data_IF_475808844019
#
_entry.id   IF_475808844019
#
_cell.length_a   1.000
_cell.length_b   1.000
_cell.length_c   1.000
_cell.angle_alpha   90.00
_cell.angle_beta   90.00
_cell.angle_gamma   90.00
#
_symmetry.space_group_name_H-M   'P 1'
#
loop_
_entity.id
_entity.type
_entity.pdbx_description
1 polymer ?
2 polymer ?
3 polymer ?
4 polymer ?
5 non-polymer ?
6 non-polymer ?
7 non-polymer ?
8 non-polymer ?
9 non-polymer ?
10 non-polymer ?
11 water ?
#
loop_
_entity_poly.entity_id
_entity_poly.type
_entity_poly.pdbx_seq_one_letter_code
_entity_poly.pdbx_strand_id
2 'polydeoxyribonucleotide' '(DC)(DG)(DG)(DC)(DC)(DT)(DA)(DC)(DG)' ?
3 'polydeoxyribonucleotide' '(DC)(DG)(DT)(DA)(DG)' ?
4 'polydeoxyribonucleotide' '(DG)(DC)(DC)(DG)' ?
#
# COMPACT_ATOMS: atom_id res chain seq x y z
N UNK A 12 8.76 -22.96 -6.77
CA UNK A 12 8.40 -21.65 -6.19
C UNK A 12 9.64 -20.75 -6.08
N UNK A 13 9.70 -19.68 -6.89
CA UNK A 13 10.86 -18.79 -6.84
C UNK A 13 10.90 -18.01 -5.54
N UNK A 14 12.07 -17.49 -5.23
CA UNK A 14 12.25 -16.91 -3.90
C UNK A 14 11.77 -15.48 -3.80
N UNK A 15 11.68 -14.75 -4.92
CA UNK A 15 11.23 -13.36 -4.89
C UNK A 15 9.77 -13.27 -5.33
N UNK A 16 9.01 -12.37 -4.69
CA UNK A 16 7.60 -12.31 -5.04
C UNK A 16 7.37 -11.81 -6.48
N UNK A 17 8.30 -11.04 -7.03
CA UNK A 17 8.11 -10.51 -8.38
C UNK A 17 8.34 -11.53 -9.46
N UNK A 18 8.76 -12.73 -9.08
CA UNK A 18 9.00 -13.84 -10.00
C UNK A 18 7.82 -14.79 -10.14
N UNK A 19 6.69 -14.52 -9.50
CA UNK A 19 5.58 -15.45 -9.52
C UNK A 19 4.28 -14.66 -9.51
N UNK A 20 3.26 -15.13 -10.19
CA UNK A 20 1.95 -14.49 -10.10
C UNK A 20 1.35 -14.66 -8.72
N UNK A 21 0.75 -13.58 -8.22
CA UNK A 21 0.01 -13.66 -6.97
C UNK A 21 -1.35 -13.01 -7.18
N UNK A 22 -2.41 -13.79 -7.20
CA UNK A 22 -3.77 -13.26 -7.47
C UNK A 22 -4.32 -12.63 -6.22
N UNK A 23 -5.42 -11.89 -6.41
CA UNK A 23 -6.00 -11.16 -5.31
C UNK A 23 -6.66 -12.09 -4.30
N UNK A 24 -7.32 -13.11 -4.80
CA UNK A 24 -7.89 -14.15 -3.96
C UNK A 24 -7.19 -15.46 -4.24
N UNK A 25 -7.14 -16.32 -3.21
CA UNK A 25 -6.29 -17.50 -3.31
C UNK A 25 -6.82 -18.60 -2.41
N UNK A 26 -5.97 -19.58 -2.12
CA UNK A 26 -6.42 -20.85 -1.55
C UNK A 26 -5.87 -21.09 -0.15
N UNK A 27 -5.26 -20.09 0.44
CA UNK A 27 -4.62 -20.23 1.75
C UNK A 27 -4.87 -19.02 2.62
N UNK A 28 -6.08 -18.49 2.51
CA UNK A 28 -6.35 -17.17 3.13
C UNK A 28 -6.11 -17.16 4.62
N UNK A 29 -6.62 -18.17 5.34
CA UNK A 29 -6.43 -18.18 6.79
C UNK A 29 -4.97 -18.28 7.21
N UNK A 30 -4.20 -19.10 6.51
CA UNK A 30 -2.80 -19.23 6.86
C UNK A 30 -2.07 -17.92 6.63
N UNK A 31 -2.31 -17.29 5.47
CA UNK A 31 -1.60 -16.04 5.18
C UNK A 31 -1.98 -14.96 6.18
N UNK A 32 -3.25 -14.89 6.57
CA UNK A 32 -3.70 -13.88 7.52
C UNK A 32 -2.96 -14.00 8.84
N UNK A 33 -2.75 -15.24 9.30
CA UNK A 33 -2.08 -15.46 10.58
C UNK A 33 -0.63 -15.00 10.52
N UNK A 34 0.06 -15.35 9.43
CA UNK A 34 1.45 -14.92 9.30
C UNK A 34 1.54 -13.41 9.21
N UNK A 35 0.56 -12.76 8.57
CA UNK A 35 0.54 -11.31 8.48
C UNK A 35 0.28 -10.63 9.82
N UNK A 36 -0.46 -11.27 10.73
CA UNK A 36 -0.53 -10.73 12.09
C UNK A 36 0.85 -10.68 12.72
N UNK A 37 1.61 -11.78 12.61
CA UNK A 37 2.95 -11.79 13.19
C UNK A 37 3.88 -10.78 12.51
N UNK A 38 3.68 -10.56 11.21
CA UNK A 38 4.49 -9.55 10.52
C UNK A 38 4.19 -8.18 11.07
N UNK A 39 2.89 -7.88 11.23
CA UNK A 39 2.46 -6.58 11.75
C UNK A 39 2.99 -6.36 13.14
N UNK A 40 2.90 -7.37 14.00
CA UNK A 40 3.41 -7.26 15.36
C UNK A 40 4.92 -7.04 15.38
N UNK A 41 5.66 -7.71 14.48
CA UNK A 41 7.10 -7.44 14.38
C UNK A 41 7.36 -5.98 14.05
N UNK A 42 6.58 -5.42 13.15
CA UNK A 42 6.78 -4.02 12.79
C UNK A 42 6.49 -3.09 13.96
N UNK A 43 5.49 -3.42 14.77
CA UNK A 43 5.24 -2.58 15.95
C UNK A 43 6.39 -2.62 16.95
N UNK A 44 7.21 -3.66 16.92
CA UNK A 44 8.38 -3.75 17.79
C UNK A 44 9.66 -3.30 17.09
N UNK A 45 9.55 -2.78 15.88
CA UNK A 45 10.71 -2.30 15.14
C UNK A 45 11.60 -3.37 14.53
N UNK A 46 11.12 -4.59 14.34
CA UNK A 46 11.93 -5.64 13.72
C UNK A 46 11.49 -5.78 12.28
N UNK A 47 12.08 -4.95 11.41
CA UNK A 47 11.75 -4.98 9.99
C UNK A 47 12.17 -6.29 9.33
N UNK A 48 13.24 -6.92 9.82
CA UNK A 48 13.66 -8.19 9.23
C UNK A 48 12.65 -9.30 9.45
N UNK A 49 12.19 -9.45 10.67
CA UNK A 49 11.18 -10.45 10.97
C UNK A 49 9.85 -10.11 10.27
N UNK A 50 9.49 -8.83 10.20
CA UNK A 50 8.32 -8.43 9.44
C UNK A 50 8.43 -8.92 8.01
N UNK A 51 9.60 -8.71 7.39
CA UNK A 51 9.74 -9.10 5.98
C UNK A 51 9.61 -10.60 5.81
N UNK A 52 10.26 -11.36 6.66
CA UNK A 52 10.16 -12.82 6.51
C UNK A 52 8.72 -13.30 6.65
N UNK A 53 7.98 -12.79 7.66
CA UNK A 53 6.60 -13.24 7.80
C UNK A 53 5.72 -12.76 6.63
N UNK A 54 5.97 -11.55 6.12
CA UNK A 54 5.25 -11.06 4.94
C UNK A 54 5.55 -11.94 3.73
N UNK A 55 6.84 -12.30 3.54
CA UNK A 55 7.23 -13.12 2.40
C UNK A 55 6.64 -14.52 2.49
N UNK A 56 6.66 -15.11 3.69
CA UNK A 56 6.07 -16.44 3.86
C UNK A 56 4.57 -16.41 3.58
N UNK A 57 3.89 -15.39 4.07
CA UNK A 57 2.49 -15.25 3.76
C UNK A 57 2.27 -15.16 2.26
N UNK A 58 3.13 -14.40 1.59
CA UNK A 58 2.95 -14.19 0.16
C UNK A 58 3.17 -15.47 -0.64
N UNK A 59 4.11 -16.31 -0.21
CA UNK A 59 4.33 -17.60 -0.86
C UNK A 59 3.04 -18.42 -0.84
N UNK A 60 2.34 -18.40 0.29
CA UNK A 60 1.09 -19.15 0.37
C UNK A 60 0.02 -18.59 -0.57
N UNK A 61 -0.01 -17.28 -0.77
CA UNK A 61 -0.96 -16.70 -1.69
C UNK A 61 -0.71 -17.16 -3.13
N UNK A 62 0.54 -17.49 -3.45
CA UNK A 62 0.91 -17.88 -4.80
C UNK A 62 0.73 -19.38 -5.10
N UNK A 63 0.39 -20.21 -4.09
CA UNK A 63 0.23 -21.61 -4.31
C UNK A 63 -1.07 -21.92 -5.06
N UNK A 64 -1.10 -23.02 -5.81
CA UNK A 64 -2.25 -23.30 -6.65
C UNK A 64 -3.39 -23.99 -5.94
N UNK A 65 -3.20 -24.37 -4.67
CA UNK A 65 -4.22 -25.11 -3.95
C UNK A 65 -3.94 -24.98 -2.45
N UNK A 66 -4.88 -25.42 -1.60
CA UNK A 66 -4.65 -25.27 -0.14
C UNK A 66 -3.54 -26.17 0.38
N UNK A 67 -2.78 -25.61 1.33
CA UNK A 67 -1.90 -26.43 2.16
C UNK A 67 -2.74 -27.21 3.15
N UNK A 68 -2.64 -28.53 3.08
CA UNK A 68 -3.36 -29.48 3.94
C UNK A 68 -2.44 -30.20 4.93
N UNK A 69 -1.16 -30.30 4.63
CA UNK A 69 -0.25 -31.10 5.43
C UNK A 69 1.06 -30.34 5.52
N UNK A 70 1.73 -30.52 6.66
CA UNK A 70 3.00 -29.82 6.90
C UNK A 70 4.01 -30.15 5.82
N UNK A 71 3.99 -31.39 5.34
CA UNK A 71 4.85 -31.86 4.27
C UNK A 71 4.91 -30.93 3.08
N UNK A 72 3.81 -30.24 2.80
CA UNK A 72 3.72 -29.41 1.62
C UNK A 72 4.53 -28.12 1.77
N UNK A 73 5.04 -27.81 2.95
CA UNK A 73 5.89 -26.64 3.10
C UNK A 73 7.32 -26.94 2.77
N UNK A 74 7.70 -28.23 2.69
CA UNK A 74 9.08 -28.58 2.42
C UNK A 74 9.53 -27.97 1.13
N UNK A 75 10.65 -27.27 1.17
CA UNK A 75 11.19 -26.66 0.01
C UNK A 75 10.69 -25.26 -0.26
N UNK A 76 9.55 -24.86 0.30
CA UNK A 76 9.04 -23.52 -0.01
C UNK A 76 9.97 -22.45 0.56
N UNK A 77 10.25 -21.42 -0.18
CA UNK A 77 11.11 -20.35 0.37
C UNK A 77 10.39 -19.61 1.49
N UNK A 78 11.19 -19.17 2.47
CA UNK A 78 10.80 -18.36 3.60
C UNK A 78 10.01 -19.10 4.66
N UNK A 79 9.95 -20.43 4.58
CA UNK A 79 9.38 -21.27 5.61
C UNK A 79 10.49 -22.00 6.35
N UNK A 80 10.81 -21.48 7.54
CA UNK A 80 11.71 -22.12 8.45
C UNK A 80 10.96 -22.63 9.66
N UNK A 81 11.69 -22.80 10.76
CA UNK A 81 11.08 -23.41 11.93
C UNK A 81 9.88 -22.63 12.43
N UNK A 82 10.00 -21.30 12.46
CA UNK A 82 8.96 -20.48 13.09
C UNK A 82 7.68 -20.41 12.24
N UNK A 83 7.79 -20.03 10.97
CA UNK A 83 6.60 -19.95 10.13
C UNK A 83 5.98 -21.32 9.92
N UNK A 84 6.80 -22.37 9.87
CA UNK A 84 6.25 -23.72 9.70
C UNK A 84 5.47 -24.14 10.93
N UNK A 85 5.95 -23.76 12.11
CA UNK A 85 5.24 -24.11 13.35
C UNK A 85 3.88 -23.42 13.40
N UNK A 86 3.83 -22.15 12.99
CA UNK A 86 2.55 -21.44 12.92
C UNK A 86 1.58 -22.22 12.05
N UNK A 87 2.01 -22.60 10.86
CA UNK A 87 1.13 -23.33 9.95
C UNK A 87 0.74 -24.67 10.54
N UNK A 88 1.71 -25.38 11.15
CA UNK A 88 1.40 -26.69 11.72
C UNK A 88 0.30 -26.58 12.77
N UNK A 89 0.37 -25.57 13.64
CA UNK A 89 -0.65 -25.42 14.67
C UNK A 89 -1.99 -25.07 14.06
N UNK A 90 -2.01 -24.24 13.04
CA UNK A 90 -3.29 -23.94 12.39
C UNK A 90 -3.87 -25.17 11.72
N UNK A 91 -3.03 -25.99 11.07
CA UNK A 91 -3.54 -27.21 10.44
C UNK A 91 -4.09 -28.18 11.45
N UNK A 92 -3.43 -28.30 12.60
CA UNK A 92 -3.80 -29.30 13.60
C UNK A 92 -4.95 -28.83 14.49
N UNK A 93 -4.98 -27.56 14.88
CA UNK A 93 -5.91 -27.09 15.89
C UNK A 93 -6.83 -25.98 15.43
N UNK A 94 -6.60 -25.39 14.25
CA UNK A 94 -7.38 -24.29 13.77
C UNK A 94 -7.02 -22.94 14.32
N UNK A 95 -6.07 -22.88 15.25
CA UNK A 95 -5.59 -21.65 15.86
C UNK A 95 -4.12 -21.85 16.19
N UNK A 96 -3.38 -20.75 16.20
CA UNK A 96 -1.99 -20.73 16.63
C UNK A 96 -1.90 -19.90 17.90
N UNK A 97 -1.43 -20.53 18.99
CA UNK A 97 -1.42 -19.84 20.27
C UNK A 97 -0.68 -18.51 20.21
N UNK A 98 0.46 -18.48 19.53
CA UNK A 98 1.22 -17.23 19.45
C UNK A 98 0.43 -16.14 18.77
N UNK A 99 -0.23 -16.47 17.65
CA UNK A 99 -1.03 -15.51 16.95
C UNK A 99 -2.16 -14.99 17.83
N UNK A 100 -2.87 -15.90 18.52
CA UNK A 100 -3.96 -15.47 19.39
C UNK A 100 -3.46 -14.60 20.54
N UNK A 101 -2.30 -14.92 21.09
CA UNK A 101 -1.72 -14.10 22.14
C UNK A 101 -1.47 -12.68 21.64
N UNK A 102 -0.96 -12.56 20.42
CA UNK A 102 -0.73 -11.23 19.83
C UNK A 102 -2.06 -10.51 19.67
N UNK A 103 -3.03 -11.20 19.07
CA UNK A 103 -4.31 -10.56 18.79
C UNK A 103 -4.93 -9.93 20.02
N UNK A 104 -4.89 -10.63 21.14
CA UNK A 104 -5.59 -10.15 22.34
C UNK A 104 -4.71 -9.23 23.20
N UNK A 105 -3.46 -9.00 22.79
CA UNK A 105 -2.56 -8.22 23.63
C UNK A 105 -2.88 -6.73 23.56
N UNK A 106 -2.76 -6.08 24.72
CA UNK A 106 -3.02 -4.65 24.78
C UNK A 106 -2.05 -3.88 23.89
N UNK A 107 -0.80 -4.30 23.85
CA UNK A 107 0.19 -3.63 23.03
C UNK A 107 -0.19 -3.70 21.55
N UNK A 108 -0.51 -4.89 21.04
CA UNK A 108 -0.86 -5.02 19.64
C UNK A 108 -2.10 -4.19 19.30
N UNK A 109 -3.15 -4.33 20.14
CA UNK A 109 -4.40 -3.64 19.81
C UNK A 109 -4.21 -2.12 19.80
N UNK A 110 -3.46 -1.60 20.78
CA UNK A 110 -3.30 -0.15 20.85
C UNK A 110 -2.37 0.35 19.75
N UNK A 111 -1.26 -0.34 19.50
CA UNK A 111 -0.40 0.07 18.42
C UNK A 111 -1.13 0.05 17.08
N UNK A 112 -1.96 -0.98 16.86
CA UNK A 112 -2.76 -1.02 15.64
C UNK A 112 -3.68 0.17 15.56
N UNK A 113 -4.39 0.47 16.67
CA UNK A 113 -5.32 1.60 16.67
C UNK A 113 -4.61 2.91 16.39
N UNK A 114 -3.47 3.14 17.05
CA UNK A 114 -2.79 4.43 16.91
C UNK A 114 -2.16 4.58 15.51
N UNK A 115 -1.52 3.53 15.01
CA UNK A 115 -0.85 3.65 13.71
C UNK A 115 -1.86 3.74 12.57
N UNK A 116 -3.10 3.29 12.79
CA UNK A 116 -4.13 3.50 11.78
C UNK A 116 -4.48 4.96 11.60
N UNK A 117 -4.14 5.84 12.56
CA UNK A 117 -4.41 7.25 12.43
C UNK A 117 -3.50 7.86 11.37
N UNK A 118 -4.10 8.58 10.42
CA UNK A 118 -3.32 9.38 9.48
C UNK A 118 -2.52 10.44 10.23
N UNK A 119 -1.18 10.37 10.09
CA UNK A 119 -0.26 11.23 10.75
C UNK A 119 0.48 10.61 11.90
N UNK A 120 0.17 9.35 12.22
CA UNK A 120 0.76 8.63 13.32
C UNK A 120 1.45 7.41 12.78
N UNK A 121 2.76 7.29 13.03
CA UNK A 121 3.51 6.13 12.66
C UNK A 121 3.84 5.28 13.87
N UNK A 122 4.66 4.25 13.65
CA UNK A 122 5.04 3.37 14.74
C UNK A 122 5.75 4.13 15.86
N UNK A 123 6.68 5.01 15.51
CA UNK A 123 7.44 5.72 16.54
C UNK A 123 6.56 6.61 17.40
N UNK A 124 5.61 7.34 16.79
CA UNK A 124 4.71 8.14 17.61
C UNK A 124 3.78 7.26 18.45
N UNK A 125 3.17 6.23 17.84
CA UNK A 125 2.30 5.33 18.58
C UNK A 125 3.00 4.70 19.77
N UNK A 126 4.23 4.26 19.57
CA UNK A 126 4.98 3.63 20.64
C UNK A 126 5.24 4.62 21.79
N UNK A 127 5.59 5.87 21.45
CA UNK A 127 5.80 6.85 22.51
C UNK A 127 4.53 7.08 23.30
N UNK A 128 3.38 7.20 22.60
CA UNK A 128 2.10 7.39 23.28
C UNK A 128 1.77 6.17 24.16
N UNK A 129 2.02 4.97 23.63
CA UNK A 129 1.81 3.76 24.41
C UNK A 129 2.63 3.79 25.68
N UNK A 130 3.91 4.17 25.58
CA UNK A 130 4.75 4.20 26.78
C UNK A 130 4.31 5.30 27.75
N UNK A 131 3.66 6.34 27.26
CA UNK A 131 3.12 7.38 28.12
C UNK A 131 1.83 6.95 28.82
N UNK A 132 1.29 5.79 28.48
CA UNK A 132 0.07 5.31 29.10
C UNK A 132 -1.19 5.55 28.30
N UNK A 133 -1.10 6.14 27.11
CA UNK A 133 -2.30 6.39 26.31
C UNK A 133 -2.76 5.10 25.66
N UNK A 134 -4.09 4.94 25.57
CA UNK A 134 -4.65 3.69 25.05
C UNK A 134 -5.78 3.87 24.04
N UNK A 135 -6.54 4.98 24.06
CA UNK A 135 -7.72 5.12 23.22
C UNK A 135 -7.66 6.42 22.44
N UNK A 136 -8.52 6.51 21.42
CA UNK A 136 -8.56 7.73 20.62
C UNK A 136 -9.02 8.91 21.48
N UNK A 137 -9.95 8.67 22.40
CA UNK A 137 -10.39 9.76 23.29
C UNK A 137 -9.28 10.23 24.22
N UNK A 138 -8.39 9.34 24.64
CA UNK A 138 -7.18 9.78 25.32
C UNK A 138 -6.42 10.82 24.51
N UNK A 139 -6.28 10.58 23.19
CA UNK A 139 -5.54 11.51 22.35
C UNK A 139 -6.30 12.81 22.19
N UNK A 140 -7.62 12.73 22.07
CA UNK A 140 -8.42 13.93 21.89
C UNK A 140 -8.33 14.86 23.09
N UNK A 141 -8.12 14.31 24.27
CA UNK A 141 -8.11 15.09 25.51
C UNK A 141 -6.77 15.82 25.73
N UNK A 142 -5.87 15.82 24.76
CA UNK A 142 -4.63 16.57 24.88
C UNK A 142 -4.19 17.03 23.50
N UNK A 143 -4.97 17.92 22.86
CA UNK A 143 -4.84 18.15 21.43
C UNK A 143 -3.65 19.01 21.06
N UNK A 144 -3.14 19.84 21.97
CA UNK A 144 -1.92 20.58 21.68
C UNK A 144 -0.73 19.66 21.45
N UNK A 145 -0.80 18.42 21.94
CA UNK A 145 0.19 17.40 21.70
C UNK A 145 0.12 16.83 20.29
N UNK A 146 -0.72 17.33 19.42
CA UNK A 146 -0.91 16.74 18.11
C UNK A 146 -0.59 17.71 17.00
N UNK A 147 -0.09 17.17 15.90
CA UNK A 147 0.12 17.94 14.70
C UNK A 147 -1.19 18.22 14.00
N UNK A 148 -1.17 19.21 13.11
CA UNK A 148 -2.35 19.48 12.29
C UNK A 148 -2.77 18.22 11.55
N UNK A 149 -1.81 17.46 11.01
CA UNK A 149 -2.10 16.26 10.27
C UNK A 149 -2.78 15.23 11.16
N UNK A 150 -2.28 15.08 12.39
CA UNK A 150 -2.85 14.12 13.33
C UNK A 150 -4.24 14.54 13.75
N UNK A 151 -4.43 15.85 13.91
CA UNK A 151 -5.78 16.35 14.27
C UNK A 151 -6.77 15.95 13.17
N UNK A 152 -6.41 16.18 11.91
CA UNK A 152 -7.28 15.78 10.80
C UNK A 152 -7.50 14.27 10.80
N UNK A 153 -6.43 13.52 10.97
CA UNK A 153 -6.56 12.06 11.02
C UNK A 153 -7.49 11.60 12.13
N UNK A 154 -7.43 12.24 13.30
CA UNK A 154 -8.31 11.87 14.40
C UNK A 154 -9.74 12.31 14.15
N UNK A 155 -9.94 13.53 13.65
CA UNK A 155 -11.31 14.01 13.41
C UNK A 155 -11.99 13.10 12.40
N UNK A 156 -11.28 12.68 11.37
CA UNK A 156 -11.84 11.90 10.26
C UNK A 156 -11.67 10.40 10.43
N UNK A 157 -11.16 9.96 11.59
CA UNK A 157 -10.78 8.54 11.74
C UNK A 157 -11.95 7.60 11.47
N UNK A 158 -13.14 7.94 11.92
CA UNK A 158 -14.26 7.02 11.75
C UNK A 158 -14.58 6.82 10.28
N UNK A 159 -14.73 7.91 9.51
CA UNK A 159 -14.94 7.77 8.06
C UNK A 159 -13.79 7.04 7.38
N UNK A 160 -12.54 7.35 7.74
CA UNK A 160 -11.41 6.77 7.11
C UNK A 160 -11.29 5.28 7.43
N UNK A 161 -11.97 4.80 8.44
CA UNK A 161 -11.97 3.37 8.74
C UNK A 161 -13.02 2.60 7.97
N UNK A 162 -13.88 3.27 7.23
CA UNK A 162 -15.00 2.73 6.43
C UNK A 162 -14.48 2.38 5.04
N UNK A 163 -14.70 1.18 4.51
CA UNK A 163 -14.19 0.85 3.19
C UNK A 163 -14.71 1.78 2.10
N UNK A 164 -13.78 2.19 1.23
CA UNK A 164 -14.05 2.83 -0.03
C UNK A 164 -14.44 1.78 -1.06
N UNK A 165 -15.55 2.01 -1.75
CA UNK A 165 -16.05 1.03 -2.73
C UNK A 165 -15.67 1.45 -4.14
N UNK A 166 -15.69 0.48 -5.06
CA UNK A 166 -15.35 0.81 -6.44
C UNK A 166 -16.26 1.88 -7.00
N UNK A 167 -17.53 1.93 -6.56
CA UNK A 167 -18.43 3.00 -6.99
C UNK A 167 -17.93 4.37 -6.52
N UNK A 168 -17.40 4.46 -5.31
CA UNK A 168 -16.82 5.70 -4.83
C UNK A 168 -15.65 6.14 -5.71
N UNK A 169 -14.85 5.16 -6.17
CA UNK A 169 -13.64 5.49 -6.93
C UNK A 169 -14.00 6.17 -8.24
N UNK A 170 -15.00 5.66 -8.95
CA UNK A 170 -15.36 6.23 -10.25
C UNK A 170 -15.83 7.67 -10.10
N UNK A 171 -16.60 7.94 -9.04
CA UNK A 171 -17.03 9.31 -8.78
C UNK A 171 -15.86 10.22 -8.48
N UNK A 172 -14.89 9.76 -7.67
CA UNK A 172 -13.76 10.59 -7.36
C UNK A 172 -12.92 10.86 -8.62
N UNK A 173 -12.81 9.87 -9.50
CA UNK A 173 -11.95 10.06 -10.65
C UNK A 173 -12.49 11.14 -11.58
N UNK A 174 -13.83 11.20 -11.74
CA UNK A 174 -14.39 12.25 -12.57
C UNK A 174 -14.11 13.63 -11.99
N UNK A 175 -14.20 13.79 -10.66
CA UNK A 175 -13.99 15.14 -10.14
C UNK A 175 -12.51 15.52 -10.24
N UNK A 176 -11.61 14.54 -10.05
CA UNK A 176 -10.17 14.81 -10.21
C UNK A 176 -9.86 15.19 -11.66
N UNK A 177 -10.44 14.47 -12.59
CA UNK A 177 -10.24 14.77 -14.02
C UNK A 177 -10.71 16.17 -14.38
N UNK A 178 -11.84 16.62 -13.82
CA UNK A 178 -12.31 17.97 -14.14
C UNK A 178 -11.30 19.01 -13.68
N UNK A 179 -10.77 18.84 -12.44
CA UNK A 179 -9.81 19.83 -11.96
C UNK A 179 -8.51 19.77 -12.76
N UNK A 180 -8.08 18.56 -13.06
CA UNK A 180 -6.83 18.36 -13.82
C UNK A 180 -6.95 18.96 -15.20
N UNK A 181 -8.09 18.76 -15.85
CA UNK A 181 -8.34 19.37 -17.18
C UNK A 181 -8.29 20.87 -17.22
N UNK A 182 -8.76 21.56 -16.14
CA UNK A 182 -8.64 23.00 -16.10
C UNK A 182 -7.23 23.41 -15.77
N UNK A 183 -6.56 22.62 -14.93
CA UNK A 183 -5.21 22.98 -14.53
C UNK A 183 -4.27 22.83 -15.72
N UNK A 184 -4.48 21.82 -16.55
CA UNK A 184 -3.61 21.58 -17.73
C UNK A 184 -4.37 20.75 -18.76
N UNK A 185 -4.96 21.39 -19.75
CA UNK A 185 -5.62 20.63 -20.81
C UNK A 185 -4.70 19.59 -21.42
N UNK A 186 -5.25 18.38 -21.62
CA UNK A 186 -4.50 17.26 -22.11
C UNK A 186 -3.90 16.35 -21.04
N UNK A 187 -3.84 16.80 -19.81
CA UNK A 187 -3.32 15.94 -18.75
C UNK A 187 -4.28 14.80 -18.51
N UNK A 188 -3.72 13.68 -18.06
CA UNK A 188 -4.48 12.45 -17.88
C UNK A 188 -4.40 12.00 -16.44
N UNK A 189 -5.39 11.19 -16.04
CA UNK A 189 -5.53 10.69 -14.68
C UNK A 189 -5.66 9.18 -14.79
N UNK A 190 -4.79 8.44 -14.10
CA UNK A 190 -4.80 6.97 -14.09
C UNK A 190 -5.01 6.45 -12.69
N UNK A 191 -5.99 5.56 -12.49
CA UNK A 191 -6.19 4.90 -11.20
C UNK A 191 -5.08 3.90 -10.96
N UNK A 192 -4.47 4.01 -9.77
CA UNK A 192 -3.38 3.09 -9.40
C UNK A 192 -3.70 2.37 -8.12
N UNK A 193 -2.66 1.96 -7.38
CA UNK A 193 -2.83 1.25 -6.13
C UNK A 193 -3.67 0.00 -6.22
N UNK A 194 -4.22 -0.35 -5.07
CA UNK A 194 -5.00 -1.62 -4.97
C UNK A 194 -6.16 -1.73 -5.93
N UNK A 195 -6.87 -0.60 -6.22
CA UNK A 195 -7.95 -0.73 -7.18
C UNK A 195 -7.47 -1.12 -8.58
N UNK A 196 -6.27 -0.68 -8.98
CA UNK A 196 -5.76 -1.11 -10.28
C UNK A 196 -5.42 -2.62 -10.27
N UNK A 197 -5.09 -3.16 -9.12
CA UNK A 197 -4.85 -4.62 -8.97
C UNK A 197 -6.10 -5.43 -8.87
N UNK A 198 -7.29 -4.78 -8.92
CA UNK A 198 -8.55 -5.50 -8.94
C UNK A 198 -9.31 -5.51 -7.66
N UNK A 199 -8.82 -4.84 -6.61
CA UNK A 199 -9.56 -4.81 -5.34
C UNK A 199 -10.92 -4.16 -5.52
N UNK A 200 -11.94 -4.72 -4.84
CA UNK A 200 -13.27 -4.17 -4.92
C UNK A 200 -13.51 -3.11 -3.86
N UNK A 201 -12.66 -3.08 -2.84
CA UNK A 201 -12.72 -2.09 -1.78
C UNK A 201 -11.31 -1.63 -1.48
N UNK A 202 -11.24 -0.62 -0.61
CA UNK A 202 -9.94 -0.21 -0.13
C UNK A 202 -10.10 0.86 0.90
N UNK A 203 -8.98 1.31 1.42
CA UNK A 203 -9.00 2.35 2.46
C UNK A 203 -8.56 3.70 1.92
N UNK A 204 -8.23 3.78 0.63
CA UNK A 204 -7.83 5.03 0.04
C UNK A 204 -7.86 4.83 -1.47
N UNK A 205 -7.74 5.93 -2.20
CA UNK A 205 -7.73 5.91 -3.66
C UNK A 205 -6.45 6.59 -4.15
N UNK A 206 -5.77 5.97 -5.09
CA UNK A 206 -4.48 6.43 -5.60
C UNK A 206 -4.59 6.80 -7.07
N UNK A 207 -4.13 8.01 -7.44
CA UNK A 207 -4.21 8.46 -8.81
C UNK A 207 -2.83 8.96 -9.25
N UNK A 208 -2.51 8.70 -10.51
CA UNK A 208 -1.27 9.12 -11.15
C UNK A 208 -1.60 10.03 -12.32
N UNK A 209 -0.97 11.18 -12.37
CA UNK A 209 -1.29 12.23 -13.35
C UNK A 209 -0.07 12.50 -14.20
N UNK A 210 -0.27 12.64 -15.51
CA UNK A 210 0.83 13.02 -16.39
C UNK A 210 0.27 13.81 -17.55
N UNK A 211 1.15 14.14 -18.49
CA UNK A 211 0.78 14.89 -19.72
C UNK A 211 1.64 14.34 -20.83
N UNK A 212 1.09 14.15 -22.03
CA UNK A 212 1.87 13.51 -23.10
C UNK A 212 3.05 14.33 -23.60
N UNK A 213 3.11 15.63 -23.35
CA UNK A 213 4.21 16.50 -23.75
C UNK A 213 5.18 16.68 -22.57
N UNK A 214 6.37 16.06 -22.70
CA UNK A 214 7.33 16.12 -21.62
C UNK A 214 7.62 17.55 -21.17
N UNK A 215 7.55 17.76 -19.86
CA UNK A 215 7.78 19.05 -19.24
C UNK A 215 6.52 19.83 -18.93
N UNK A 216 5.43 19.54 -19.63
CA UNK A 216 4.21 20.30 -19.41
C UNK A 216 3.64 20.03 -18.03
N UNK A 217 4.03 18.90 -17.42
CA UNK A 217 3.53 18.58 -16.08
C UNK A 217 4.19 19.35 -14.98
N UNK A 218 5.27 20.10 -15.25
CA UNK A 218 5.93 20.91 -14.23
C UNK A 218 4.92 21.85 -13.60
N UNK A 219 4.89 21.92 -12.27
CA UNK A 219 4.02 22.83 -11.55
C UNK A 219 2.57 22.47 -11.55
N UNK A 220 2.22 21.24 -11.96
CA UNK A 220 0.84 20.87 -12.14
C UNK A 220 0.10 20.67 -10.81
N UNK A 221 0.70 19.94 -9.89
CA UNK A 221 -0.04 19.55 -8.69
C UNK A 221 -0.57 20.73 -7.89
N UNK A 222 0.18 21.81 -7.64
CA UNK A 222 -0.44 22.96 -6.97
C UNK A 222 -1.65 23.49 -7.68
N UNK A 223 -1.63 23.51 -9.01
CA UNK A 223 -2.75 24.02 -9.77
C UNK A 223 -3.96 23.11 -9.62
N UNK A 224 -3.71 21.80 -9.57
CA UNK A 224 -4.79 20.85 -9.34
C UNK A 224 -5.38 21.01 -7.92
N UNK A 225 -4.51 21.12 -6.94
CA UNK A 225 -4.98 21.24 -5.56
C UNK A 225 -5.79 22.50 -5.36
N UNK A 226 -5.34 23.64 -5.91
CA UNK A 226 -6.07 24.87 -5.65
C UNK A 226 -7.47 24.76 -6.25
N UNK A 227 -7.57 24.07 -7.38
CA UNK A 227 -8.86 23.94 -8.04
C UNK A 227 -9.80 23.01 -7.25
N UNK A 228 -9.29 21.90 -6.77
CA UNK A 228 -10.14 21.05 -5.92
C UNK A 228 -10.57 21.76 -4.67
N UNK A 229 -9.68 22.53 -4.06
CA UNK A 229 -10.04 23.25 -2.85
C UNK A 229 -11.09 24.32 -3.15
N UNK A 230 -10.96 25.01 -4.28
CA UNK A 230 -11.99 26.00 -4.65
C UNK A 230 -13.36 25.36 -4.87
N UNK A 231 -13.39 24.07 -5.25
CA UNK A 231 -14.64 23.32 -5.41
C UNK A 231 -15.19 22.79 -4.07
N UNK A 232 -14.51 23.05 -2.95
CA UNK A 232 -15.00 22.62 -1.66
C UNK A 232 -14.81 21.16 -1.37
N UNK A 233 -13.93 20.52 -2.11
CA UNK A 233 -13.79 19.06 -2.03
C UNK A 233 -12.71 18.61 -1.09
N UNK A 234 -11.85 19.47 -0.63
CA UNK A 234 -10.67 19.13 0.13
C UNK A 234 -10.92 19.41 1.59
N UNK A 235 -11.02 18.34 2.37
CA UNK A 235 -11.14 18.53 3.81
C UNK A 235 -9.78 18.72 4.47
N UNK A 236 -8.71 18.17 3.87
CA UNK A 236 -7.37 18.30 4.40
C UNK A 236 -6.35 18.07 3.30
N UNK A 237 -5.29 18.90 3.29
CA UNK A 237 -4.11 18.68 2.46
C UNK A 237 -2.94 19.41 3.10
N UNK A 238 -1.73 19.07 2.76
CA UNK A 238 -0.74 19.93 3.42
C UNK A 238 -0.65 21.31 2.73
N UNK A 259 5.56 20.60 -5.51
CA UNK A 259 5.48 19.22 -4.98
C UNK A 259 4.95 18.28 -6.05
N UNK A 260 5.16 16.95 -5.87
CA UNK A 260 4.69 15.94 -6.81
C UNK A 260 3.81 14.84 -6.21
N UNK A 261 3.64 14.81 -4.88
CA UNK A 261 2.75 13.89 -4.22
C UNK A 261 1.88 14.68 -3.23
N UNK A 262 0.58 14.48 -3.28
CA UNK A 262 -0.36 15.11 -2.36
C UNK A 262 -1.16 14.05 -1.64
N UNK A 263 -1.14 14.08 -0.29
CA UNK A 263 -1.88 13.14 0.54
C UNK A 263 -3.06 13.90 1.11
N UNK A 264 -4.25 13.71 0.59
CA UNK A 264 -5.33 14.54 1.06
C UNK A 264 -6.54 13.72 1.48
N UNK A 265 -7.42 14.41 2.19
CA UNK A 265 -8.73 13.89 2.57
C UNK A 265 -9.76 14.66 1.76
N UNK A 266 -10.54 13.94 0.96
CA UNK A 266 -11.60 14.47 0.11
C UNK A 266 -12.93 14.39 0.83
N UNK A 267 -13.88 15.26 0.43
CA UNK A 267 -15.30 15.08 0.71
C UNK A 267 -15.92 14.32 -0.46
N UNK A 268 -16.42 13.13 -0.21
CA UNK A 268 -17.10 12.33 -1.22
C UNK A 268 -18.61 12.30 -0.98
N UNK A 269 -19.43 12.71 -1.95
CA UNK A 269 -20.88 12.63 -1.77
C UNK A 269 -21.38 11.25 -1.37
N UNK A 270 -22.43 11.24 -0.56
CA UNK A 270 -23.13 10.05 -0.12
C UNK A 270 -24.62 10.39 -0.16
N UNK A 271 -25.49 9.40 -0.18
CA UNK A 271 -26.93 9.70 -0.14
C UNK A 271 -27.28 10.69 0.96
N UNK A 272 -27.66 11.91 0.55
CA UNK A 272 -28.08 12.90 1.53
C UNK A 272 -26.98 13.39 2.46
N UNK A 273 -25.72 13.06 2.20
CA UNK A 273 -24.64 13.57 3.02
C UNK A 273 -23.32 13.33 2.30
N UNK A 274 -22.27 13.00 3.04
CA UNK A 274 -20.95 12.76 2.42
C UNK A 274 -20.10 12.05 3.45
N UNK A 275 -18.93 11.60 2.99
CA UNK A 275 -17.97 10.99 3.89
C UNK A 275 -16.57 11.40 3.46
N UNK A 276 -15.67 11.41 4.43
CA UNK A 276 -14.28 11.70 4.17
C UNK A 276 -13.60 10.47 3.57
N UNK A 277 -12.76 10.70 2.58
CA UNK A 277 -11.98 9.63 1.92
C UNK A 277 -10.54 10.08 1.72
N UNK A 278 -9.59 9.17 1.99
CA UNK A 278 -8.19 9.42 1.69
C UNK A 278 -7.92 9.25 0.19
N UNK A 279 -7.31 10.27 -0.43
CA UNK A 279 -6.96 10.26 -1.85
C UNK A 279 -5.52 10.73 -1.97
N UNK A 280 -4.71 9.99 -2.73
CA UNK A 280 -3.35 10.38 -3.03
C UNK A 280 -3.26 10.77 -4.50
N UNK A 281 -2.67 11.91 -4.75
CA UNK A 281 -2.45 12.41 -6.11
C UNK A 281 -0.97 12.53 -6.35
N UNK A 282 -0.52 11.98 -7.48
CA UNK A 282 0.90 11.92 -7.81
C UNK A 282 1.03 12.44 -9.23
N UNK A 283 2.09 13.19 -9.50
CA UNK A 283 2.40 13.66 -10.86
C UNK A 283 3.72 13.06 -11.27
N UNK A 284 3.80 12.64 -12.54
CA UNK A 284 5.07 12.21 -13.11
C UNK A 284 5.21 12.72 -14.53
N UNK A 285 6.41 13.05 -14.98
CA UNK A 285 6.61 13.30 -16.41
C UNK A 285 6.40 12.04 -17.21
N UNK A 286 5.98 12.21 -18.46
CA UNK A 286 5.61 11.03 -19.23
C UNK A 286 6.81 10.11 -19.45
N UNK A 287 8.03 10.67 -19.50
CA UNK A 287 9.20 9.78 -19.58
C UNK A 287 9.29 8.82 -18.41
N UNK A 288 8.83 9.21 -17.23
CA UNK A 288 8.90 8.40 -16.01
C UNK A 288 7.61 7.64 -15.76
N UNK A 289 6.56 7.91 -16.53
CA UNK A 289 5.25 7.38 -16.20
C UNK A 289 5.26 5.85 -16.04
N UNK A 290 5.93 5.07 -16.87
CA UNK A 290 5.91 3.59 -16.63
C UNK A 290 6.48 3.19 -15.31
N UNK A 291 7.56 3.87 -14.87
CA UNK A 291 8.10 3.58 -13.53
C UNK A 291 7.17 4.01 -12.42
N UNK A 292 6.51 5.16 -12.57
CA UNK A 292 5.65 5.62 -11.52
C UNK A 292 4.39 4.75 -11.46
N UNK A 293 3.86 4.38 -12.62
CA UNK A 293 2.72 3.46 -12.71
C UNK A 293 3.08 2.13 -12.02
N UNK A 294 4.23 1.59 -12.35
CA UNK A 294 4.65 0.33 -11.74
C UNK A 294 4.76 0.48 -10.24
N UNK A 295 5.43 1.53 -9.80
CA UNK A 295 5.60 1.72 -8.36
C UNK A 295 4.31 1.94 -7.61
N UNK A 296 3.44 2.76 -8.15
CA UNK A 296 2.22 3.10 -7.44
C UNK A 296 1.13 2.05 -7.60
N UNK A 297 1.32 1.03 -8.46
CA UNK A 297 0.35 -0.04 -8.54
C UNK A 297 0.62 -1.13 -7.52
N UNK A 298 1.85 -1.22 -7.04
CA UNK A 298 2.13 -2.14 -5.92
C UNK A 298 2.02 -3.61 -6.34
N UNK A 299 1.69 -4.48 -5.39
CA UNK A 299 1.57 -4.19 -3.98
C UNK A 299 2.85 -3.67 -3.38
N UNK A 300 2.75 -3.17 -2.13
CA UNK A 300 3.94 -2.71 -1.41
C UNK A 300 5.01 -3.82 -1.38
N UNK A 301 4.62 -5.02 -0.95
CA UNK A 301 5.61 -6.09 -0.90
C UNK A 301 6.13 -6.42 -2.30
N UNK A 302 5.25 -6.43 -3.32
CA UNK A 302 5.72 -6.71 -4.66
C UNK A 302 6.81 -5.73 -5.08
N UNK A 303 6.62 -4.45 -4.76
CA UNK A 303 7.58 -3.45 -5.21
C UNK A 303 8.90 -3.53 -4.42
N UNK A 304 8.86 -3.78 -3.11
CA UNK A 304 10.05 -3.99 -2.32
C UNK A 304 10.83 -5.17 -2.87
N UNK A 305 10.10 -6.24 -3.24
CA UNK A 305 10.77 -7.43 -3.78
C UNK A 305 11.32 -7.16 -5.16
N UNK A 306 10.61 -6.40 -5.97
CA UNK A 306 11.10 -6.05 -7.32
C UNK A 306 12.36 -5.21 -7.25
N UNK A 307 12.40 -4.22 -6.35
CA UNK A 307 13.59 -3.40 -6.21
C UNK A 307 14.74 -4.22 -5.63
N UNK A 308 14.43 -5.14 -4.68
CA UNK A 308 15.48 -6.01 -4.15
C UNK A 308 16.04 -6.90 -5.25
N UNK A 309 15.16 -7.49 -6.06
CA UNK A 309 15.59 -8.32 -7.19
C UNK A 309 16.46 -7.53 -8.16
N UNK A 310 16.00 -6.35 -8.53
CA UNK A 310 16.73 -5.52 -9.48
C UNK A 310 18.15 -5.31 -9.02
N UNK A 311 18.31 -4.90 -7.76
CA UNK A 311 19.63 -4.55 -7.28
C UNK A 311 20.50 -5.77 -7.03
N UNK A 312 19.95 -6.76 -6.33
CA UNK A 312 20.76 -7.91 -5.90
C UNK A 312 20.98 -8.91 -7.03
N UNK A 313 19.99 -9.14 -7.89
CA UNK A 313 20.16 -10.14 -8.95
C UNK A 313 20.65 -9.52 -10.26
N UNK A 314 20.27 -8.28 -10.57
CA UNK A 314 20.60 -7.67 -11.86
C UNK A 314 21.57 -6.50 -11.77
N UNK A 315 21.90 -6.02 -10.57
CA UNK A 315 22.81 -4.90 -10.42
C UNK A 315 22.27 -3.57 -10.89
N UNK A 316 20.94 -3.43 -10.97
CA UNK A 316 20.29 -2.23 -11.43
C UNK A 316 19.45 -1.65 -10.28
N UNK A 317 19.38 -0.31 -10.24
CA UNK A 317 18.74 0.39 -9.12
C UNK A 317 17.39 0.94 -9.59
N UNK A 318 16.31 0.47 -8.98
CA UNK A 318 14.96 0.81 -9.39
C UNK A 318 14.24 1.70 -8.38
N UNK A 319 13.55 2.73 -8.88
CA UNK A 319 12.62 3.49 -8.04
C UNK A 319 11.45 3.91 -8.92
N UNK A 320 10.58 4.79 -8.38
CA UNK A 320 9.41 5.20 -9.14
C UNK A 320 9.72 6.26 -10.19
N UNK A 321 11.00 6.66 -10.36
CA UNK A 321 11.40 7.58 -11.38
C UNK A 321 12.15 6.91 -12.52
N UNK A 322 12.71 5.70 -12.34
CA UNK A 322 13.56 5.14 -13.36
C UNK A 322 14.32 3.92 -12.87
N UNK A 323 15.20 3.45 -13.75
CA UNK A 323 15.96 2.22 -13.54
C UNK A 323 17.37 2.54 -14.01
N UNK A 324 18.31 2.52 -13.06
CA UNK A 324 19.67 3.02 -13.29
C UNK A 324 20.67 1.88 -13.34
N UNK A 325 21.54 1.94 -14.34
CA UNK A 325 22.67 1.04 -14.43
C UNK A 325 23.88 1.76 -13.85
N UNK A 326 24.37 1.36 -12.67
CA UNK A 326 25.42 2.12 -12.00
C UNK A 326 26.80 1.84 -12.56
N UNK A 327 26.93 0.90 -13.49
CA UNK A 327 28.22 0.67 -14.14
C UNK A 327 28.36 1.51 -15.41
N UNK A 328 27.32 1.54 -16.26
CA UNK A 328 27.27 2.45 -17.39
C UNK A 328 26.92 3.88 -16.99
N UNK A 329 26.29 4.08 -15.83
CA UNK A 329 25.80 5.37 -15.39
C UNK A 329 24.75 5.89 -16.37
N UNK A 330 23.81 5.00 -16.72
CA UNK A 330 22.75 5.30 -17.66
C UNK A 330 21.40 4.87 -17.09
N UNK A 331 20.37 5.58 -17.51
CA UNK A 331 18.98 5.26 -17.16
C UNK A 331 18.29 4.57 -18.33
N UNK A 332 17.57 3.50 -18.02
CA UNK A 332 16.80 2.82 -19.04
C UNK A 332 15.59 3.65 -19.42
N UNK A 333 15.32 3.74 -20.69
CA UNK A 333 14.12 4.40 -21.19
C UNK A 333 13.06 3.31 -21.24
N UNK A 334 11.93 3.58 -20.68
CA UNK A 334 10.82 2.65 -20.81
C UNK A 334 9.61 3.37 -21.35
N UNK A 335 8.88 2.69 -22.24
CA UNK A 335 7.61 3.22 -22.71
C UNK A 335 6.40 2.48 -22.15
N UNK A 336 6.63 1.43 -21.36
CA UNK A 336 5.56 0.61 -20.80
C UNK A 336 6.09 -0.15 -19.60
N UNK A 337 5.15 -0.65 -18.79
CA UNK A 337 5.53 -1.58 -17.74
C UNK A 337 6.14 -2.83 -18.33
N UNK A 338 5.61 -3.28 -19.48
CA UNK A 338 6.19 -4.44 -20.14
C UNK A 338 7.68 -4.24 -20.39
N UNK A 339 8.08 -3.03 -20.80
CA UNK A 339 9.50 -2.74 -21.03
C UNK A 339 10.29 -2.98 -19.76
N UNK A 340 9.77 -2.55 -18.63
CA UNK A 340 10.54 -2.67 -17.38
C UNK A 340 10.72 -4.12 -16.99
N UNK A 341 9.65 -4.93 -17.05
CA UNK A 341 9.83 -6.36 -16.76
C UNK A 341 10.88 -6.96 -17.71
N UNK A 342 10.84 -6.59 -19.00
CA UNK A 342 11.82 -7.13 -19.95
C UNK A 342 13.23 -6.74 -19.55
N UNK A 343 13.43 -5.46 -19.23
CA UNK A 343 14.75 -4.97 -18.82
C UNK A 343 15.33 -5.86 -17.72
N UNK A 344 14.50 -6.20 -16.73
CA UNK A 344 14.88 -6.95 -15.55
C UNK A 344 14.85 -8.44 -15.77
N UNK A 345 14.54 -8.92 -16.98
CA UNK A 345 14.59 -10.36 -17.20
C UNK A 345 13.50 -11.15 -16.51
N UNK A 346 12.35 -10.53 -16.28
CA UNK A 346 11.25 -11.13 -15.58
C UNK A 346 10.07 -11.31 -16.53
N UNK A 347 9.34 -12.39 -16.38
CA UNK A 347 8.10 -12.54 -17.12
C UNK A 347 7.11 -11.45 -16.68
N UNK A 348 6.39 -10.90 -17.66
CA UNK A 348 5.42 -9.83 -17.33
C UNK A 348 4.31 -10.38 -16.45
N UNK A 349 3.94 -9.56 -15.44
CA UNK A 349 2.77 -9.82 -14.64
C UNK A 349 1.81 -8.65 -14.75
N UNK A 350 0.57 -8.88 -15.11
CA UNK A 350 -0.41 -7.78 -15.09
C UNK A 350 -0.69 -7.37 -13.65
N UNK A 351 -1.32 -6.20 -13.45
CA UNK A 351 -1.54 -5.70 -12.08
C UNK A 351 -2.27 -6.70 -11.17
N UNK A 352 -3.24 -7.43 -11.74
CA UNK A 352 -4.03 -8.34 -10.91
C UNK A 352 -3.22 -9.55 -10.46
N UNK A 353 -2.00 -9.74 -10.96
CA UNK A 353 -1.10 -10.79 -10.46
C UNK A 353 0.07 -10.27 -9.65
N UNK A 354 -0.03 -9.01 -9.17
CA UNK A 354 0.98 -8.38 -8.36
C UNK A 354 0.53 -8.22 -6.92
N UNK A 355 -0.41 -9.05 -6.47
CA UNK A 355 -1.00 -8.95 -5.14
C UNK A 355 -0.17 -9.72 -4.14
N UNK A 356 1.15 -9.50 -4.14
CA UNK A 356 2.02 -10.17 -3.19
C UNK A 356 1.71 -9.74 -1.80
X LIG E 1 5.61 4.42 -5.42
X LIG E 1 6.86 3.86 -5.67
X LIG E 1 5.43 4.77 -3.95
X LIG E 1 6.42 5.69 -3.64
X LIG F 1 -0.24 -26.40 -2.10
X LIG F 1 -0.41 -26.27 -3.48
X LIG F 1 -0.26 -27.89 -1.66
X LIG F 1 0.81 -28.56 -2.28
X LIG G 1 15.95 -3.91 12.01
X LIG G 1 14.65 -3.39 12.07
X LIG G 1 15.98 -5.02 10.98
X LIG G 1 15.29 -6.13 11.49
X LIG H 1 10.38 5.71 -5.42
X LIG H 1 10.68 7.00 -5.88
X LIG I 1 -0.70 6.18 10.47
X LIG J 1 -2.68 5.75 -0.99
X LIG K 1 -11.13 -6.65 -1.92
X LIG K 1 -11.28 -5.21 -1.68
X LIG K 1 -11.60 -7.05 -3.22
X LIG K 1 -9.74 -7.06 -1.63
X LIG L 1 -3.83 -1.43 -1.83
X LIG L 1 -2.67 -0.42 -1.87
X LIG L 1 -3.10 0.88 -2.59
X LIG L 1 -1.55 -1.11 -2.54
X LIG L 1 -2.26 -0.14 -0.37
X LIG L 1 -3.24 0.32 0.90
X LIG L 1 -4.03 -0.78 1.36
X LIG L 1 -2.27 1.02 1.88
X LIG L 1 -4.13 1.43 0.12
X LIG M 1 -3.93 2.61 -1.82
X LIG N 1 3.16 -8.06 4.94
#
# INVERSE_FOLDING_TARGET
GSAAAPLSPAWMPAYACQRPTPLTHHNTGLSEALEILAEAAGFEGSEGRLLTFCRAASVLKALPSPVTTLSQLQGLPHFGEHSSRVVQELLEHGVCEEVERVRRSERYQTMKLFTQIFGVGVKTADRWYREGLRTLDDLREQPQKLTQQQKAGLQHHQDLSTPVLRSDVDALQQVVEEAVGQALPGATVTLTGGFRRGKLQGHDVDFLITHPKEGQEAGLLPRVMCRLQDQGLILYHQHQHSCCESPTRLAQQSHMDAFERSFCIFRLPQPGSWKAVRVDLVVAPVSQFPFALLGWTGSKLFQRELRRFSRKEKGLWLNSHGLFDPEQKTFFQAASEEDIFRHLGLEYLPPEQRNA
EDO C1 O1 C2 O2
EDO C1 O1 C2 O2
EDO C1 O1 C2 O2
EDO C1 O1
NA NA
NA NA
EPE S O1S O2S O3S
PPV O11 P1 O21 O31 OPP P2 O12 O22 O32
MG MG
DTT S1
#
